data_IF_506042072997
#
_entry.id   IF_506042072997
#
_cell.length_a   1.000
_cell.length_b   1.000
_cell.length_c   1.000
_cell.angle_alpha   90.00
_cell.angle_beta   90.00
_cell.angle_gamma   90.00
#
_symmetry.space_group_name_H-M   'P 1'
#
loop_
_entity.id
_entity.type
_entity.pdbx_description
1 polymer ?
#
# COMPACT_ATOMS: atom_id res chain seq x y z
N UNK A 1 -33.16 57.13 7.42
CA UNK A 1 -31.89 56.63 7.87
C UNK A 1 -31.35 55.08 8.45
N UNK A 2 -30.53 54.32 7.64
CA UNK A 2 -30.25 53.16 8.31
C UNK A 2 -28.45 53.44 8.39
N UNK A 3 -27.82 53.37 9.79
CA UNK A 3 -26.75 53.51 9.74
C UNK A 3 -26.13 51.92 10.08
N UNK A 4 -25.36 51.40 8.52
CA UNK A 4 -24.40 49.95 8.58
C UNK A 4 -22.92 50.36 9.36
N UNK A 5 -23.46 49.63 10.37
CA UNK A 5 -21.68 49.73 11.10
C UNK A 5 -21.27 48.80 10.70
N UNK A 6 -19.74 48.82 9.74
CA UNK A 6 -19.02 48.06 9.80
C UNK A 6 -18.91 46.95 10.89
N UNK A 7 -18.87 45.27 10.88
CA UNK A 7 -18.62 45.12 11.54
C UNK A 7 -17.01 44.26 11.48
N UNK A 8 -16.22 45.31 13.12
CA UNK A 8 -15.10 45.00 13.37
C UNK A 8 -14.80 43.40 13.71
N UNK A 9 -15.52 42.50 13.91
CA UNK A 9 -15.33 40.97 13.87
C UNK A 9 -14.48 40.87 12.89
N UNK A 10 -14.61 41.14 11.54
CA UNK A 10 -14.03 40.43 10.26
C UNK A 10 -12.41 40.89 10.69
N UNK A 11 -11.82 42.04 11.12
CA UNK A 11 -10.29 42.70 11.34
C UNK A 11 -9.43 41.57 12.27
N UNK A 12 -10.64 41.75 13.26
CA UNK A 12 -9.83 40.85 14.45
C UNK A 12 -9.41 39.28 14.21
N UNK A 13 -10.10 38.42 13.17
CA UNK A 13 -9.90 37.43 12.75
C UNK A 13 -8.73 37.47 11.85
N UNK A 14 -8.98 38.41 10.54
CA UNK A 14 -7.70 37.74 10.09
C UNK A 14 -5.95 38.50 10.58
N UNK A 15 -5.99 39.71 11.79
CA UNK A 15 -5.54 39.92 12.43
C UNK A 15 -4.56 38.47 13.32
N UNK A 16 -5.69 38.34 13.83
CA UNK A 16 -5.06 36.68 14.78
C UNK A 16 -4.70 35.52 13.69
N UNK A 17 -5.20 35.23 12.19
CA UNK A 17 -4.71 34.59 11.46
C UNK A 17 -3.27 35.02 11.22
N UNK A 18 -2.72 36.04 10.38
CA UNK A 18 -1.56 36.82 10.60
C UNK A 18 -0.49 36.24 11.88
N UNK A 19 -0.58 36.94 12.61
CA UNK A 19 -0.03 36.63 13.92
C UNK A 19 0.51 34.78 14.53
N UNK A 20 -0.66 34.26 13.94
CA UNK A 20 -0.44 32.85 13.34
C UNK A 20 0.52 32.49 12.79
N UNK A 21 0.79 33.07 11.30
CA UNK A 21 1.10 32.89 10.64
C UNK A 21 3.16 33.25 10.48
N UNK A 22 3.09 33.64 10.99
CA UNK A 22 4.38 35.31 11.23
C UNK A 22 4.84 34.13 12.94
N UNK A 23 4.29 33.34 13.94
CA UNK A 23 4.67 32.80 14.81
C UNK A 23 5.15 31.35 14.20
N UNK A 24 4.45 30.99 13.00
CA UNK A 24 4.85 30.00 13.05
C UNK A 24 6.24 29.68 11.54
N UNK A 25 6.00 30.99 11.10
CA UNK A 25 7.78 31.41 10.39
C UNK A 25 8.81 31.30 11.68
N UNK A 26 8.71 32.19 12.64
CA UNK A 26 9.49 32.38 13.51
C UNK A 26 9.93 30.97 14.43
N UNK A 27 8.86 29.84 14.39
CA UNK A 27 9.13 28.71 14.96
C UNK A 27 10.16 28.03 14.35
N UNK A 28 9.79 28.11 12.68
CA UNK A 28 11.07 27.36 11.55
C UNK A 28 12.11 27.89 11.34
N UNK A 29 12.14 28.95 11.64
CA UNK A 29 13.78 30.14 11.83
C UNK A 29 14.84 29.60 13.17
N UNK A 30 13.83 29.35 14.30
CA UNK A 30 14.39 29.16 15.01
C UNK A 30 14.96 27.81 15.42
N UNK A 31 14.04 26.87 14.79
CA UNK A 31 14.95 25.50 14.28
C UNK A 31 15.56 25.27 13.53
N UNK A 32 15.83 26.47 12.95
CA UNK A 32 17.22 26.35 11.83
C UNK A 32 18.25 26.25 11.96
N UNK A 33 18.85 27.36 13.01
CA UNK A 33 20.16 27.48 13.61
C UNK A 33 21.01 26.91 14.69
N UNK A 34 20.18 25.77 15.39
CA UNK A 34 21.12 25.18 16.25
C UNK A 34 20.70 23.73 16.21
N UNK A 35 21.77 23.05 14.76
CA UNK A 35 22.75 22.09 15.31
C UNK A 35 24.18 21.81 14.40
N UNK A 36 24.72 22.01 15.00
CA UNK A 36 26.29 21.86 14.92
C UNK A 36 26.85 20.57 14.61
N UNK A 37 26.50 20.21 13.90
CA UNK A 37 27.25 18.51 13.99
C UNK A 37 28.38 19.02 13.43
N UNK A 38 29.38 18.42 13.99
CA UNK A 38 30.79 18.24 13.81
C UNK A 38 30.65 17.33 12.52
N UNK A 39 31.44 17.82 11.33
CA UNK A 39 31.33 17.20 9.91
C UNK A 39 32.06 15.31 10.23
N UNK A 40 30.54 14.77 9.36
CA UNK A 40 30.68 13.53 8.68
C UNK A 40 30.68 13.60 7.64
N UNK A 41 31.65 13.60 6.34
CA UNK A 41 31.23 13.26 5.02
C UNK A 41 29.59 13.69 4.80
N UNK A 42 28.86 14.90 3.94
CA UNK A 42 28.03 15.03 3.14
C UNK A 42 28.26 13.93 1.79
N UNK A 43 28.26 12.86 1.94
CA UNK A 43 28.12 12.05 0.09
C UNK A 43 26.80 12.55 0.49
N UNK A 44 26.76 13.24 -0.82
CA UNK A 44 25.27 13.72 -1.33
C UNK A 44 24.94 12.57 -1.89
N UNK A 45 23.57 11.89 -0.93
CA UNK A 45 22.40 10.69 -1.04
C UNK A 45 22.40 10.90 -2.83
N UNK A 46 23.21 10.17 -3.20
CA UNK A 46 23.47 9.61 -4.74
C UNK A 46 21.69 8.27 -4.61
N UNK A 47 20.46 8.95 -5.39
CA UNK A 47 19.37 7.84 -4.41
C UNK A 47 19.59 6.81 -4.85
N UNK A 48 19.40 6.22 -3.72
CA UNK A 48 19.77 4.85 -3.83
C UNK A 48 19.42 3.42 -4.56
N UNK A 49 20.20 2.76 -5.34
CA UNK A 49 19.86 2.21 -6.11
C UNK A 49 18.62 1.30 -6.46
N UNK A 50 17.46 0.85 -7.08
CA UNK A 50 16.91 0.01 -7.00
C UNK A 50 17.52 -1.26 -6.46
N UNK A 51 16.95 -2.06 -6.10
CA UNK A 51 17.34 -3.36 -5.57
C UNK A 51 17.22 -4.44 -6.62
N UNK A 52 18.76 -5.18 -7.07
CA UNK A 52 18.14 -6.12 -8.10
C UNK A 52 18.98 -7.31 -7.74
N UNK A 53 18.75 -8.01 -6.65
CA UNK A 53 19.10 -9.39 -6.12
C UNK A 53 18.68 -9.56 -4.86
N UNK A 54 17.95 -10.87 -4.57
CA UNK A 54 17.01 -11.29 -3.07
C UNK A 54 17.32 -10.91 -2.42
N UNK A 55 18.80 -10.47 -1.79
CA UNK A 55 19.66 -10.21 -0.86
C UNK A 55 19.51 -8.62 -0.62
N UNK A 56 19.67 -8.17 -2.05
CA UNK A 56 19.34 -6.63 -1.85
C UNK A 56 17.90 -6.42 -0.98
N UNK A 57 16.61 -7.21 -1.78
CA UNK A 57 15.22 -7.26 -1.85
C UNK A 57 15.19 -7.18 -0.19
N UNK A 58 15.33 -8.40 0.44
CA UNK A 58 15.36 -8.68 1.76
C UNK A 58 16.11 -7.82 2.71
N UNK A 59 16.56 -6.72 2.05
CA UNK A 59 17.39 -5.17 3.56
C UNK A 59 15.66 -4.37 3.51
N UNK A 60 14.82 -4.38 2.61
CA UNK A 60 13.76 -3.63 3.21
C UNK A 60 12.55 -4.73 3.11
N UNK A 61 12.94 -5.96 3.80
CA UNK A 61 11.73 -6.64 4.05
C UNK A 61 10.70 -6.53 5.34
N UNK A 62 9.54 -6.67 5.23
CA UNK A 62 7.74 -6.43 6.01
C UNK A 62 7.50 -7.28 6.41
N UNK A 63 7.28 -7.61 7.63
CA UNK A 63 6.39 -8.53 7.72
C UNK A 63 4.71 -8.26 7.61
N UNK A 64 4.36 -9.30 7.22
CA UNK A 64 2.93 -8.81 7.02
C UNK A 64 1.71 -9.49 7.26
N UNK A 65 0.93 -8.90 8.41
CA UNK A 65 0.01 -9.61 9.38
C UNK A 65 -1.25 -9.42 8.36
N UNK A 66 -2.23 -9.79 8.58
CA UNK A 66 -3.77 -9.95 7.80
C UNK A 66 -4.17 -9.48 8.32
N UNK A 67 -5.52 -8.45 8.30
CA UNK A 67 -6.02 -7.82 9.40
C UNK A 67 -7.63 -8.70 9.28
N UNK A 68 -7.90 -9.31 10.75
CA UNK A 68 -9.36 -9.98 10.85
C UNK A 68 -10.30 -9.36 11.12
N UNK A 69 -10.22 -7.91 10.81
CA UNK A 69 -11.36 -6.65 10.82
C UNK A 69 -11.88 -6.91 9.32
N UNK A 70 -10.82 -6.82 8.41
CA UNK A 70 -11.22 -6.66 6.72
C UNK A 70 -11.37 -7.80 6.24
N UNK A 71 -10.88 -9.05 6.46
CA UNK A 71 -11.08 -10.37 6.19
C UNK A 71 -12.96 -10.60 5.57
N UNK A 72 -13.10 -10.97 4.33
CA UNK A 72 -14.38 -11.65 4.42
C UNK A 72 -14.72 -13.45 4.98
N UNK A 73 -15.75 -13.11 5.33
CA UNK A 73 -16.25 -14.03 6.13
C UNK A 73 -15.98 -15.64 6.02
N UNK A 74 -16.03 -15.73 4.27
CA UNK A 74 -15.28 -17.15 4.66
C UNK A 74 -13.58 -17.87 4.81
N UNK A 75 -12.99 -16.53 5.11
CA UNK A 75 -11.29 -16.29 4.92
C UNK A 75 -10.83 -16.74 6.61
N UNK A 76 -10.63 -18.11 7.11
CA UNK A 76 -9.79 -18.55 7.92
C UNK A 76 -8.29 -17.82 7.59
N UNK A 77 -8.13 -17.39 8.96
CA UNK A 77 -6.62 -16.50 9.13
C UNK A 77 -6.46 -17.87 10.23
N UNK A 78 -4.79 -18.00 9.78
CA UNK A 78 -4.08 -18.75 10.99
C UNK A 78 -2.54 -18.59 11.54
N UNK A 79 -1.70 -19.06 11.69
CA UNK A 79 -0.12 -18.97 12.03
C UNK A 79 -0.18 -17.68 12.21
N UNK A 80 -0.69 -16.92 13.27
CA UNK A 80 -0.61 -15.62 13.57
C UNK A 80 -1.03 -14.91 12.81
N UNK A 81 -2.08 -15.17 11.96
CA UNK A 81 -2.84 -14.33 10.84
C UNK A 81 -1.89 -13.97 9.70
N UNK A 82 -0.66 -14.71 9.53
CA UNK A 82 0.17 -14.55 8.41
C UNK A 82 -0.41 -15.67 7.20
N UNK A 83 -1.46 -16.60 7.38
CA UNK A 83 -1.86 -17.76 6.02
C UNK A 83 -3.32 -17.10 6.55
N UNK A 84 -4.00 -17.22 4.91
CA UNK A 84 -5.38 -17.19 4.80
C UNK A 84 -6.16 -18.94 4.25
N UNK A 85 -6.65 -18.93 4.59
CA UNK A 85 -7.26 -19.96 3.89
C UNK A 85 -8.82 -19.76 3.26
N UNK A 86 -9.20 -20.46 2.18
CA UNK A 86 -10.52 -19.84 1.61
C UNK A 86 -11.25 -21.47 2.27
N UNK A 87 -12.64 -21.17 2.90
CA UNK A 87 -13.55 -21.80 3.34
C UNK A 87 -14.65 -22.23 2.64
N UNK A 88 -15.23 -23.43 2.31
CA UNK A 88 -16.30 -23.39 2.01
C UNK A 88 -17.57 -22.94 2.65
N UNK A 89 -17.63 -22.93 4.31
CA UNK A 89 -18.62 -22.15 5.06
C UNK A 89 -18.04 -21.04 5.87
N UNK A 90 -19.23 -19.68 6.03
CA UNK A 90 -18.70 -18.65 6.68
C UNK A 90 -17.91 -18.66 8.28
N UNK A 91 -16.99 -18.51 8.74
CA UNK A 91 -16.25 -18.49 9.59
C UNK A 91 -16.86 -16.81 10.35
N UNK A 92 -16.66 -17.75 12.25
CA UNK A 92 -17.17 -17.39 13.06
C UNK A 92 -16.59 -15.61 12.96
N UNK A 93 -17.01 -14.11 12.82
CA UNK A 93 -16.55 -12.94 12.58
C UNK A 93 -17.06 -11.99 13.09
N UNK A 94 -16.70 -11.21 14.20
CA UNK A 94 -17.33 -10.28 14.43
C UNK A 94 -17.77 -9.19 13.09
N UNK A 95 -18.94 -8.53 13.46
CA UNK A 95 -19.06 -7.68 12.27
C UNK A 95 -18.23 -5.88 12.46
N UNK A 96 -18.22 -5.78 11.19
CA UNK A 96 -16.92 -4.74 11.21
C UNK A 96 -17.46 -3.95 10.11
N UNK A 97 -17.14 -2.66 10.01
CA UNK A 97 -17.50 -1.72 8.81
C UNK A 97 -15.97 -1.67 7.61
N UNK A 98 -15.19 -2.51 8.23
CA UNK A 98 -14.10 -2.46 7.15
C UNK A 98 -13.87 -4.32 6.34
N UNK A 99 -14.86 -4.54 6.71
CA UNK A 99 -14.93 -6.21 6.25
C UNK A 99 -15.45 -6.37 4.94
N UNK A 100 -15.00 -6.81 4.48
CA UNK A 100 -14.97 -7.24 2.86
C UNK A 100 -16.47 -8.27 2.61
N UNK A 101 -17.47 -7.47 2.04
CA UNK A 101 -19.04 -8.37 2.23
C UNK A 101 -19.26 -9.39 1.55
N UNK A 102 -18.84 -9.24 0.25
CA UNK A 102 -19.17 -9.70 -1.03
C UNK A 102 -17.74 -11.14 -1.79
N UNK A 103 -16.90 -10.40 -1.52
CA UNK A 103 -15.43 -10.88 -1.91
C UNK A 103 -14.43 -11.48 -1.51
N UNK A 104 -14.03 -12.27 -1.39
CA UNK A 104 -12.99 -12.98 -0.59
C UNK A 104 -11.67 -12.64 -0.66
N UNK A 105 -11.69 -11.36 0.25
CA UNK A 105 -10.31 -10.32 0.24
C UNK A 105 -10.46 -9.98 1.60
N UNK A 106 -8.75 -9.92 2.12
CA UNK A 106 -8.54 -9.17 3.29
C UNK A 106 -6.95 -8.50 3.16
N UNK A 107 -7.04 -7.33 3.69
CA UNK A 107 -5.92 -6.44 3.67
C UNK A 107 -5.30 -6.95 5.17
N UNK A 108 -3.82 -6.59 4.79
CA UNK A 108 -2.63 -6.30 5.61
C UNK A 108 -3.03 -5.35 7.08
N UNK A 109 -3.25 -5.22 8.00
CA UNK A 109 -3.02 -4.21 9.10
C UNK A 109 -1.48 -3.27 8.57
N UNK A 110 -0.60 -3.84 8.17
CA UNK A 110 0.83 -2.71 8.05
C UNK A 110 0.27 -1.42 6.93
N UNK A 111 0.28 -0.29 7.46
CA UNK A 111 0.90 0.59 5.94
C UNK A 111 2.20 0.80 5.47
N UNK A 112 1.76 0.23 4.06
CA UNK A 112 3.69 0.03 3.50
C UNK A 112 3.67 1.53 2.74
N UNK A 113 4.80 2.14 3.64
CA UNK A 113 5.48 3.33 3.15
C UNK A 113 7.40 2.89 2.85
N UNK A 114 7.40 4.17 2.21
CA UNK A 114 9.25 4.06 1.77
C UNK A 114 9.53 2.72 0.97
N UNK A 115 10.36 2.14 1.10
CA UNK A 115 10.94 0.98 0.06
C UNK A 115 10.40 -0.55 1.66
N UNK A 116 9.63 -1.38 0.59
CA UNK A 116 9.35 -2.77 1.37
C UNK A 116 9.56 -3.91 0.26
N UNK A 117 9.91 -4.67 1.68
CA UNK A 117 9.68 -6.15 0.16
C UNK A 117 8.96 -7.21 0.83
N UNK A 118 8.22 -7.89 0.07
CA UNK A 118 7.53 -9.61 1.16
C UNK A 118 7.65 -10.31 0.07
N UNK A 119 7.47 -11.71 0.37
CA UNK A 119 7.34 -12.75 -0.22
C UNK A 119 6.23 -13.57 0.51
N UNK A 120 5.12 -14.10 -0.70
CA UNK A 120 3.85 -14.48 0.05
C UNK A 120 4.48 -15.91 -0.95
N UNK A 121 3.78 -17.15 0.27
CA UNK A 121 3.95 -18.29 -0.47
C UNK A 121 2.45 -19.37 -0.58
N UNK A 122 2.33 -19.41 -2.10
CA UNK A 122 0.68 -20.11 -2.43
C UNK A 122 1.00 -21.52 -3.22
N UNK A 123 0.07 -22.42 -2.34
CA UNK A 123 -0.32 -23.57 -2.13
C UNK A 123 -0.36 -24.22 -3.85
N UNK A 124 -0.06 -25.43 -4.24
CA UNK A 124 -0.01 -25.95 -5.44
C UNK A 124 -1.71 -25.93 -5.70
N UNK A 125 -1.99 -25.58 -7.05
CA UNK A 125 -3.51 -25.97 -7.33
C UNK A 125 -4.23 -24.71 -6.74
N UNK A 126 -3.64 -23.51 -6.49
CA UNK A 126 -4.61 -22.75 -5.81
C UNK A 126 -4.49 -21.29 -7.17
N UNK A 127 -5.69 -20.78 -7.07
CA UNK A 127 -6.00 -19.81 -7.35
C UNK A 127 -6.13 -18.83 -6.20
N UNK A 128 -5.14 -17.31 -6.15
CA UNK A 128 -4.68 -16.72 -5.25
C UNK A 128 -4.64 -15.12 -6.06
N UNK A 129 -5.18 -14.05 -5.58
CA UNK A 129 -4.33 -12.53 -5.99
C UNK A 129 -3.62 -12.26 -4.75
N UNK A 130 -2.12 -11.40 -5.25
CA UNK A 130 -1.87 -10.84 -4.02
C UNK A 130 -1.48 -9.51 -4.80
N UNK A 131 -2.17 -8.62 -3.90
CA UNK A 131 -2.37 -7.35 -4.03
C UNK A 131 -1.62 -6.46 -3.13
N UNK A 132 -1.68 -4.93 -3.75
CA UNK A 132 -1.13 -3.52 -3.32
C UNK A 132 -2.49 -2.42 -3.23
N UNK A 133 -2.83 -1.80 -2.40
CA UNK A 133 -4.06 -1.03 -2.61
C UNK A 133 -4.08 0.15 -1.43
N UNK A 134 -4.76 1.32 -1.58
CA UNK A 134 -4.95 2.26 -0.84
C UNK A 134 -6.05 1.42 0.50
N UNK A 135 -5.88 1.82 0.86
CA UNK A 135 -6.80 1.92 2.51
C UNK A 135 -8.44 1.86 2.37
N UNK A 136 -8.40 3.02 1.31
CA UNK A 136 -9.66 3.53 1.47
C UNK A 136 -10.71 2.88 0.07
N UNK A 137 -10.22 1.59 -0.28
CA UNK A 137 -10.88 1.01 -1.19
C UNK A 137 -12.19 0.24 -0.70
N UNK A 138 -13.44 0.32 -1.56
CA UNK A 138 -14.28 -0.03 -0.56
C UNK A 138 -14.60 -1.38 -0.65
N UNK A 139 -15.32 -1.55 0.48
CA UNK A 139 -15.51 -2.65 1.65
C UNK A 139 -16.66 -3.64 1.16
N UNK A 140 -17.88 -3.21 0.98
CA UNK A 140 -18.78 -3.37 1.06
C UNK A 140 -20.13 -3.43 -0.71
N UNK A 141 -20.26 -4.72 -0.90
CA UNK A 141 -21.74 -4.65 -1.78
C UNK A 141 -20.18 -5.60 -3.30
N UNK A 142 -21.15 -5.61 -4.46
CA UNK A 142 -20.86 -6.72 -5.36
C UNK A 142 -20.36 -5.89 -6.42
N UNK A 143 -20.25 -4.34 -6.74
CA UNK A 143 -19.59 -3.48 -7.47
C UNK A 143 -18.10 -3.83 -7.53
N UNK A 144 -17.55 -3.46 -8.95
CA UNK A 144 -16.46 -3.06 -9.19
C UNK A 144 -15.41 -2.64 -8.44
N UNK A 145 -15.49 -1.34 -8.00
CA UNK A 145 -14.74 -0.48 -6.91
C UNK A 145 -14.58 -1.57 -5.40
N UNK A 146 -15.22 -2.33 -5.15
CA UNK A 146 -15.14 -2.97 -4.48
C UNK A 146 -14.28 -4.33 -4.37
N UNK A 147 -13.89 -4.81 -5.76
CA UNK A 147 -12.61 -5.84 -5.79
C UNK A 147 -11.61 -5.66 -6.42
N UNK A 148 -10.57 -6.26 -6.23
CA UNK A 148 -9.34 -5.94 -6.29
C UNK A 148 -9.09 -5.88 -7.43
N UNK A 149 -8.33 -4.53 -8.26
CA UNK A 149 -7.65 -5.06 -9.73
C UNK A 149 -8.91 -4.28 -10.35
N UNK A 150 -9.67 -4.37 -10.00
CA UNK A 150 -11.46 -3.39 -10.90
C UNK A 150 -11.69 -2.40 -10.44
N UNK A 151 -10.76 -1.36 -9.48
CA UNK A 151 -10.63 -0.58 -9.51
C UNK A 151 -8.98 0.58 -9.58
N UNK A 152 -9.22 1.74 -9.43
CA UNK A 152 -8.23 2.67 -10.05
C UNK A 152 -7.13 2.98 -8.44
N UNK A 153 -8.04 2.48 -7.18
CA UNK A 153 -7.13 1.81 -6.17
C UNK A 153 -6.29 0.51 -5.43
N UNK A 154 -6.42 -0.15 -6.84
CA UNK A 154 -5.77 -1.65 -6.59
C UNK A 154 -5.12 -2.15 -7.84
N UNK A 155 -3.67 -2.84 -7.39
CA UNK A 155 -3.05 -3.56 -8.54
C UNK A 155 -2.62 -4.68 -7.54
N UNK A 156 -3.51 -5.87 -8.93
CA UNK A 156 -3.29 -7.06 -8.44
C UNK A 156 -2.72 -8.10 -9.43
N UNK A 157 -1.97 -8.64 -8.86
CA UNK A 157 -1.35 -9.96 -9.56
C UNK A 157 -2.24 -11.32 -9.50
N UNK A 158 -2.63 -11.78 -10.63
CA UNK A 158 -3.41 -12.55 -10.38
C UNK A 158 -2.39 -14.10 -10.68
N UNK A 159 -2.01 -15.07 -9.12
CA UNK A 159 -0.74 -16.37 -9.43
C UNK A 159 -2.13 -17.14 -9.46
N UNK A 160 -2.03 -18.00 -10.71
CA UNK A 160 -2.56 -19.30 -10.73
C UNK A 160 -1.43 -20.41 -11.05
N UNK A 161 -1.74 -21.47 -10.69
CA UNK A 161 -0.41 -22.45 -11.08
C UNK A 161 -0.42 -23.31 -12.67
N UNK A 162 -1.07 -22.85 -13.16
CA UNK A 162 -1.04 -23.05 -14.67
C UNK A 162 -0.85 -21.86 -15.45
N UNK A 163 -0.20 -21.50 -16.88
CA UNK A 163 0.38 -20.79 -17.50
C UNK A 163 -0.30 -19.16 -18.39
N UNK A 164 -1.61 -19.09 -17.33
CA UNK A 164 -2.34 -17.74 -17.46
C UNK A 164 -2.03 -17.46 -16.14
N UNK A 165 -1.19 -15.75 -16.40
CA UNK A 165 -1.18 -14.87 -15.13
C UNK A 165 -1.37 -14.06 -15.66
N UNK A 166 -2.45 -12.97 -15.20
CA UNK A 166 -2.64 -11.83 -15.33
C UNK A 166 -2.60 -10.43 -14.26
N UNK A 167 -2.03 -9.42 -14.73
CA UNK A 167 -1.81 -8.42 -13.77
C UNK A 167 -3.17 -7.47 -13.99
N UNK A 168 -3.89 -7.26 -13.20
CA UNK A 168 -4.88 -6.14 -13.10
C UNK A 168 -4.77 -4.68 -11.92
N UNK A 169 -5.08 -4.16 -13.06
CA UNK A 169 -5.74 -2.39 -12.19
C UNK A 169 -6.67 -1.96 -13.05
N UNK A 170 -7.48 -1.31 -12.38
CA UNK A 170 -8.53 -0.59 -13.19
C UNK A 170 -9.45 -0.93 -14.56
N UNK A 171 -9.85 -2.27 -14.12
CA UNK A 171 -10.42 -3.59 -15.31
C UNK A 171 -9.63 -3.67 -16.12
N UNK A 172 -8.05 -3.41 -16.38
CA UNK A 172 -7.62 -3.83 -17.73
C UNK A 172 -6.23 -4.94 -16.92
N UNK A 173 -6.58 -5.85 -17.68
CA UNK A 173 -6.18 -7.06 -17.82
C UNK A 173 -4.75 -6.70 -18.58
N UNK A 174 -3.48 -7.37 -17.89
CA UNK A 174 -2.38 -7.04 -18.66
C UNK A 174 -1.62 -8.57 -18.55
N UNK A 175 -1.59 -9.38 -19.55
CA UNK A 175 -1.22 -10.66 -19.55
C UNK A 175 0.51 -10.95 -19.25
N UNK A 176 0.52 -11.68 -18.23
CA UNK A 176 2.05 -12.28 -17.86
C UNK A 176 2.81 -13.38 -18.35
N UNK A 177 4.07 -12.67 -18.98
CA UNK A 177 4.11 -14.23 -19.83
C UNK A 177 5.42 -14.51 -18.60
N UNK A 178 5.79 -16.10 -18.69
CA UNK A 178 6.49 -16.74 -17.37
C UNK A 178 5.95 -17.66 -16.19
N UNK A 179 6.43 -18.60 -16.26
CA UNK A 179 6.56 -19.74 -15.06
C UNK A 179 6.48 -18.99 -13.82
N UNK A 180 5.16 -18.86 -12.80
CA UNK A 180 5.08 -18.39 -11.72
C UNK A 180 5.70 -19.74 -10.65
N UNK A 181 6.24 -19.78 -9.78
CA UNK A 181 6.50 -20.74 -8.59
C UNK A 181 5.83 -20.41 -7.36
N UNK A 182 6.02 -21.57 -6.53
CA UNK A 182 4.74 -21.14 -5.13
C UNK A 182 5.27 -20.07 -3.73
N UNK A 183 5.88 -19.13 -4.66
CA UNK A 183 6.76 -18.00 -3.71
C UNK A 183 6.83 -16.34 -5.04
N UNK A 184 6.02 -15.54 -4.44
CA UNK A 184 5.86 -14.56 -5.20
C UNK A 184 6.27 -13.29 -3.97
N UNK A 185 7.43 -12.22 -4.82
CA UNK A 185 8.06 -11.88 -3.77
C UNK A 185 6.98 -10.42 -4.64
N UNK A 186 6.82 -9.21 -3.74
CA UNK A 186 6.34 -8.05 -4.00
C UNK A 186 7.85 -7.06 -3.61
N UNK A 187 8.11 -5.91 -4.52
CA UNK A 187 8.58 -4.74 -4.39
C UNK A 187 8.17 -3.75 -4.09
N UNK A 188 8.31 -2.80 -3.29
CA UNK A 188 6.99 -1.48 -3.11
C UNK A 188 8.38 -0.64 -2.71
N UNK A 189 8.48 0.49 -3.59
CA UNK A 189 9.08 1.99 -3.61
C UNK A 189 8.02 2.84 -3.35
N UNK A 190 7.44 3.05 -2.19
CA UNK A 190 6.23 4.39 -2.59
C UNK A 190 6.47 5.76 -2.93
N UNK A 191 7.98 5.81 -2.64
CA UNK A 191 8.62 7.09 -2.85
C UNK A 191 8.98 7.45 -4.29
N UNK A 192 9.65 6.42 -4.93
CA UNK A 192 9.64 6.43 -6.50
C UNK A 192 8.40 5.88 -7.13
N UNK A 193 7.36 5.97 -6.93
CA UNK A 193 5.96 5.11 -7.32
C UNK A 193 6.50 3.70 -8.49
N UNK A 194 7.31 3.05 -7.47
CA UNK A 194 7.59 1.34 -8.38
C UNK A 194 6.75 0.26 -7.43
N UNK A 195 6.02 -0.34 -8.23
CA UNK A 195 5.79 -1.52 -7.78
C UNK A 195 6.19 -2.62 -8.59
N UNK A 196 6.44 -3.93 -8.19
CA UNK A 196 7.15 -4.73 -8.71
C UNK A 196 6.77 -5.92 -8.25
N UNK A 197 6.69 -7.59 -8.70
CA UNK A 197 6.14 -8.42 -8.60
C UNK A 197 7.81 -9.37 -9.41
N UNK A 198 7.69 -10.27 -8.40
CA UNK A 198 8.95 -11.12 -9.13
C UNK A 198 8.14 -12.47 -8.45
N UNK A 199 9.27 -13.70 -9.43
CA UNK A 199 8.65 -15.01 -8.88
C UNK A 199 10.16 -15.71 -8.24
N UNK A 200 10.15 -15.90 -7.42
CA UNK A 200 11.54 -16.63 -6.48
C UNK A 200 11.43 -17.97 -6.47
N UNK A 201 12.62 -18.65 -6.60
CA UNK A 201 13.11 -20.00 -6.60
C UNK A 201 14.60 -19.76 -6.24
N UNK A 202 15.22 -20.73 -7.38
CA UNK A 202 16.86 -20.33 -6.97
C UNK A 202 17.12 -18.87 -7.50
N UNK A 203 16.10 -18.19 -8.55
CA UNK A 203 16.61 -16.88 -8.83
C UNK A 203 15.51 -16.32 -8.75
N UNK A 204 15.40 -15.06 -8.75
CA UNK A 204 14.14 -13.90 -9.02
C UNK A 204 14.37 -13.78 -9.91
N UNK A 205 13.02 -13.56 -10.63
CA UNK A 205 12.54 -13.46 -12.07
C UNK A 205 11.51 -12.46 -12.08
N UNK A 206 11.78 -11.23 -12.53
CA UNK A 206 10.60 -9.90 -12.43
C UNK A 206 9.45 -10.51 -13.29
N UNK A 207 8.59 -10.75 -13.28
CA UNK A 207 6.98 -11.05 -13.57
C UNK A 207 6.58 -9.77 -14.47
N UNK A 208 6.33 -8.70 -13.43
CA UNK A 208 5.54 -7.35 -13.67
C UNK A 208 6.14 -6.21 -12.75
N UNK A 209 6.52 -5.11 -13.47
CA UNK A 209 6.74 -3.91 -13.21
C UNK A 209 5.74 -2.65 -13.25
N UNK A 210 4.95 -1.99 -12.18
CA UNK A 210 4.33 -1.07 -12.64
C UNK A 210 5.25 0.81 -11.81
N UNK A 211 5.06 1.41 -12.80
CA UNK A 211 5.43 3.01 -12.83
C UNK A 211 4.37 3.66 -12.61
N UNK A 212 3.91 4.40 -11.40
CA UNK A 212 3.11 5.32 -11.23
C UNK A 212 3.40 6.91 -10.51
N UNK A 213 2.54 7.98 -10.78
CA UNK A 213 3.23 9.42 -10.26
C UNK A 213 1.39 8.73 -8.97
N UNK A 214 0.89 7.99 -8.37
CA UNK A 214 -0.66 7.75 -8.08
C UNK A 214 0.01 7.06 -6.67
N UNK A 215 1.21 6.56 -6.51
CA UNK A 215 1.17 6.50 -5.05
C UNK A 215 2.08 7.19 -4.60
N UNK A 216 2.19 8.87 -4.42
CA UNK A 216 3.02 9.58 -4.27
C UNK A 216 1.85 11.06 -3.71
#
# INVERSE_FOLDING_TARGET
SINVRPLRRFEDVTAAVSALRDKLQDMLRDRGTNVSLRGTAVGGLLPEAEPKTRADFLKYSREITLDPNSAHRRLLLSDGNRKASLMEEDQIHSDHPDRFSYYDQVLSRESLTGRCYWEVEIRAGEEVRIVVSYQDVRRAGNSDECRFGFNDKSWALDCFTHDLHSFWHNKLETPILGVLTFKIGVYLDHGAGILCFYSVSETTTLLHRVQTHEFS
#
